data_IF_019492268667
#
_entry.id   IF_019492268667
#
_cell.length_a   1.000
_cell.length_b   1.000
_cell.length_c   1.000
_cell.angle_alpha   90.00
_cell.angle_beta   90.00
_cell.angle_gamma   90.00
#
_symmetry.space_group_name_H-M   'P 1'
#
loop_
_entity.id
_entity.type
_entity.pdbx_description
1 polymer ?
#
# COMPACT_ATOMS: atom_id res chain seq x y z
N UNK A 1 -24.51 21.31 -48.00
CA UNK A 1 -24.02 20.18 -48.00
C UNK A 1 -23.19 20.48 -46.90
N UNK A 2 -23.85 19.43 -45.61
CA UNK A 2 -23.52 18.95 -44.41
C UNK A 2 -22.82 20.57 -43.30
N UNK A 3 -23.47 21.09 -42.57
CA UNK A 3 -23.05 21.74 -41.48
C UNK A 3 -23.15 20.80 -40.26
N UNK A 4 -21.83 20.60 -39.88
CA UNK A 4 -22.04 19.78 -38.55
C UNK A 4 -22.19 20.42 -37.47
N UNK A 5 -23.30 20.24 -37.18
CA UNK A 5 -23.99 20.65 -35.85
C UNK A 5 -23.20 19.37 -34.36
N UNK A 6 -21.86 19.79 -33.93
CA UNK A 6 -21.36 19.86 -32.55
C UNK A 6 -21.83 20.76 -31.61
N UNK A 7 -23.26 20.36 -31.29
CA UNK A 7 -23.19 20.93 -29.80
C UNK A 7 -23.00 20.44 -29.26
N UNK A 8 -21.68 21.46 -28.80
CA UNK A 8 -20.66 21.21 -27.02
C UNK A 8 -21.95 21.70 -25.93
N UNK A 9 -22.83 20.10 -25.63
CA UNK A 9 -23.58 19.86 -24.32
C UNK A 9 -22.83 20.10 -23.23
N UNK A 10 -22.76 21.63 -22.55
CA UNK A 10 -22.24 21.78 -21.16
C UNK A 10 -21.81 20.52 -20.76
N UNK A 11 -20.99 20.53 -19.79
CA UNK A 11 -20.67 19.70 -18.67
C UNK A 11 -21.61 20.13 -17.97
N UNK A 12 -22.32 20.64 -17.56
CA UNK A 12 -23.58 21.38 -16.34
C UNK A 12 -24.47 21.17 -16.72
N UNK A 13 -24.75 20.82 -18.09
CA UNK A 13 -26.28 20.69 -18.50
C UNK A 13 -26.23 19.05 -18.90
N UNK A 14 -24.84 18.33 -18.87
CA UNK A 14 -25.10 16.76 -19.02
C UNK A 14 -25.26 16.46 -18.06
N UNK A 15 -24.55 17.31 -16.38
CA UNK A 15 -24.92 16.51 -14.86
C UNK A 15 -26.33 16.77 -14.52
N UNK A 16 -27.05 17.78 -15.15
CA UNK A 16 -28.04 17.81 -14.41
C UNK A 16 -29.52 16.90 -15.19
N UNK A 17 -29.00 16.32 -16.53
CA UNK A 17 -29.93 15.40 -17.09
C UNK A 17 -29.62 14.38 -16.62
N UNK A 18 -28.55 13.65 -15.84
CA UNK A 18 -28.30 12.65 -15.14
C UNK A 18 -28.70 12.64 -14.20
N UNK A 19 -28.92 14.01 -13.64
CA UNK A 19 -29.27 13.95 -11.89
C UNK A 19 -31.14 13.81 -12.32
N UNK A 20 -31.34 13.91 -13.30
CA UNK A 20 -33.08 14.36 -13.34
C UNK A 20 -33.17 12.86 -13.71
N UNK A 21 -32.55 11.95 -14.08
CA UNK A 21 -32.54 10.68 -14.62
C UNK A 21 -32.77 9.63 -13.21
N UNK A 22 -31.97 9.91 -12.06
CA UNK A 22 -32.05 9.54 -11.05
C UNK A 22 -30.28 9.24 -10.48
N UNK A 23 -29.79 9.30 -11.95
CA UNK A 23 -28.05 8.82 -11.27
C UNK A 23 -27.51 9.68 -10.56
N UNK A 24 -26.36 9.25 -10.18
CA UNK A 24 -25.73 9.75 -9.38
C UNK A 24 -24.56 10.55 -10.08
N UNK A 25 -24.26 11.82 -9.86
CA UNK A 25 -23.42 12.44 -10.60
C UNK A 25 -21.80 12.60 -10.53
N UNK A 26 -21.69 12.04 -9.03
CA UNK A 26 -20.55 12.57 -8.11
C UNK A 26 -20.30 10.72 -7.22
N UNK A 27 -18.45 10.72 -6.94
CA UNK A 27 -18.48 8.73 -6.47
C UNK A 27 -18.86 9.37 -5.04
N UNK A 28 -19.33 7.92 -4.29
CA UNK A 28 -19.21 8.95 -2.89
C UNK A 28 -19.06 7.21 -2.28
N UNK A 29 -19.17 6.71 -0.94
CA UNK A 29 -18.60 5.75 -0.17
C UNK A 29 -19.51 4.32 -0.55
N UNK A 30 -20.56 4.74 -0.96
CA UNK A 30 -21.42 3.51 -1.30
C UNK A 30 -21.22 2.87 -2.71
N UNK A 31 -20.57 3.86 -3.51
CA UNK A 31 -20.97 3.76 -5.04
C UNK A 31 -19.56 3.24 -5.13
N UNK A 32 -18.33 3.52 -4.27
CA UNK A 32 -17.45 2.83 -4.51
C UNK A 32 -17.21 1.48 -3.27
N UNK A 33 -18.16 1.03 -2.94
CA UNK A 33 -18.22 -0.38 -1.94
C UNK A 33 -18.95 -1.60 -2.97
N UNK A 34 -19.48 -0.79 -4.19
CA UNK A 34 -20.69 -1.57 -4.91
C UNK A 34 -19.32 -1.89 -6.02
N UNK A 35 -18.62 -1.13 -6.39
CA UNK A 35 -17.41 -1.32 -7.39
C UNK A 35 -16.64 -2.33 -6.49
N UNK A 36 -16.20 -1.76 -5.45
CA UNK A 36 -15.26 -2.97 -4.92
C UNK A 36 -15.54 -4.24 -4.93
N UNK A 37 -17.06 -4.66 -4.34
CA UNK A 37 -17.59 -5.74 -5.08
C UNK A 37 -17.71 -6.64 -6.30
N UNK A 38 -18.18 -5.37 -7.04
CA UNK A 38 -17.91 -6.22 -8.69
C UNK A 38 -16.69 -6.52 -8.99
N UNK A 39 -15.14 -5.68 -8.35
CA UNK A 39 -14.09 -6.13 -8.94
C UNK A 39 -13.41 -7.13 -8.83
N UNK A 40 -14.03 -7.78 -7.12
CA UNK A 40 -13.46 -8.64 -6.20
C UNK A 40 -14.52 -10.07 -6.75
N UNK A 41 -15.26 -9.51 -7.75
CA UNK A 41 -16.37 -10.78 -7.85
C UNK A 41 -15.62 -12.10 -8.77
N UNK A 42 -14.62 -11.62 -9.39
CA UNK A 42 -13.88 -12.36 -10.45
C UNK A 42 -14.85 -12.43 -11.59
N UNK A 43 -15.89 -11.88 -12.19
CA UNK A 43 -16.67 -11.87 -13.00
C UNK A 43 -15.93 -11.27 -14.35
N UNK A 44 -15.34 -10.26 -14.37
CA UNK A 44 -14.88 -9.91 -15.29
C UNK A 44 -13.47 -10.42 -15.23
N UNK A 45 -12.34 -9.64 -16.47
CA UNK A 45 -11.13 -10.18 -16.95
C UNK A 45 -10.26 -9.13 -15.69
N UNK A 46 -9.32 -9.64 -15.30
CA UNK A 46 -8.53 -8.57 -14.34
C UNK A 46 -7.73 -7.43 -15.08
N UNK A 47 -7.78 -7.65 -16.49
CA UNK A 47 -7.40 -6.49 -17.17
C UNK A 47 -8.22 -5.14 -17.34
N UNK A 48 -9.77 -5.84 -17.86
CA UNK A 48 -10.58 -4.63 -17.91
C UNK A 48 -10.53 -3.86 -16.42
N UNK A 49 -10.33 -4.91 -15.19
CA UNK A 49 -10.89 -4.70 -13.49
C UNK A 49 -9.65 -3.23 -13.32
N UNK A 50 -8.34 -3.63 -13.69
CA UNK A 50 -7.27 -2.68 -13.78
C UNK A 50 -7.70 -1.46 -14.37
N UNK A 51 -8.06 -1.08 -15.50
CA UNK A 51 -8.07 0.17 -16.21
C UNK A 51 -9.45 0.77 -14.90
N UNK A 52 -10.20 0.17 -15.34
CA UNK A 52 -11.21 0.43 -14.44
C UNK A 52 -11.07 0.96 -12.97
N UNK A 53 -10.47 0.16 -12.24
CA UNK A 53 -10.04 0.59 -10.65
C UNK A 53 -8.69 1.74 -11.10
N UNK A 54 -7.95 2.13 -12.12
CA UNK A 54 -7.32 2.96 -12.09
C UNK A 54 -7.73 4.01 -12.32
N UNK A 55 -8.91 4.48 -13.36
CA UNK A 55 -10.06 5.25 -12.94
C UNK A 55 -10.22 5.59 -12.11
N UNK A 56 -11.37 4.47 -11.12
CA UNK A 56 -11.71 4.87 -10.03
C UNK A 56 -10.49 5.46 -8.82
N UNK A 57 -9.30 5.51 -8.59
CA UNK A 57 -8.41 6.03 -7.82
C UNK A 57 -7.95 7.63 -8.46
N UNK A 58 -8.29 7.81 -9.22
CA UNK A 58 -8.05 8.85 -10.04
C UNK A 58 -9.38 9.64 -10.07
N UNK A 59 -10.52 9.43 -9.48
CA UNK A 59 -11.94 9.68 -9.51
C UNK A 59 -11.43 10.86 -8.09
N UNK A 60 -12.55 11.75 -7.76
CA UNK A 60 -12.82 12.54 -6.66
C UNK A 60 -14.09 12.11 -6.18
N UNK A 61 -13.75 11.55 -4.64
CA UNK A 61 -14.81 10.55 -4.20
C UNK A 61 -15.34 11.62 -2.94
N UNK A 62 -16.71 11.93 -2.63
CA UNK A 62 -17.29 12.44 -1.50
C UNK A 62 -17.49 11.62 -0.27
N UNK A 63 -16.12 11.58 0.04
CA UNK A 63 -16.06 10.49 1.41
C UNK A 63 -17.02 11.29 2.02
N UNK A 64 -18.13 10.68 3.08
CA UNK A 64 -19.11 11.09 4.33
C UNK A 64 -18.26 11.42 5.31
N UNK A 65 -18.18 12.76 5.51
CA UNK A 65 -17.56 13.50 6.80
C UNK A 65 -17.87 12.38 8.12
N UNK A 66 -16.98 11.85 8.62
CA UNK A 66 -17.38 11.19 9.52
C UNK A 66 -17.53 9.64 9.22
N UNK A 67 -16.42 8.97 8.86
CA UNK A 67 -16.31 7.48 9.68
C UNK A 67 -14.73 7.71 9.79
N UNK A 68 -14.07 8.17 11.11
CA UNK A 68 -12.78 7.68 11.57
C UNK A 68 -12.98 6.50 12.42
N UNK A 69 -12.71 5.36 11.40
CA UNK A 69 -13.26 3.76 11.70
C UNK A 69 -12.42 3.47 13.16
N UNK A 70 -13.15 2.51 13.97
CA UNK A 70 -12.55 2.43 14.81
C UNK A 70 -11.51 1.15 14.03
N UNK A 71 -10.54 0.39 14.79
CA UNK A 71 -9.48 -0.75 14.89
C UNK A 71 -10.22 -2.26 14.24
N UNK A 72 -11.68 -2.27 14.38
CA UNK A 72 -12.46 -3.45 14.58
C UNK A 72 -12.98 -2.83 13.20
N UNK A 73 -13.51 -1.66 12.94
CA UNK A 73 -14.24 -1.26 12.01
C UNK A 73 -13.31 -1.21 10.81
N UNK A 74 -11.97 -0.70 10.67
CA UNK A 74 -11.14 -0.99 9.55
C UNK A 74 -10.45 -2.33 9.44
N UNK A 75 -10.56 -3.40 10.35
CA UNK A 75 -10.46 -4.60 9.85
C UNK A 75 -11.45 -5.52 8.98
N UNK A 76 -12.60 -5.02 9.33
CA UNK A 76 -13.88 -5.46 8.53
C UNK A 76 -13.98 -4.46 7.15
N UNK A 77 -13.40 -3.53 7.00
CA UNK A 77 -13.96 -2.43 5.80
C UNK A 77 -14.02 -2.82 4.79
N UNK A 78 -15.21 -3.51 3.52
CA UNK A 78 -14.59 -4.36 2.51
C UNK A 78 -13.62 -3.54 1.20
N UNK A 79 -13.97 -2.15 1.44
CA UNK A 79 -12.38 -1.25 0.64
C UNK A 79 -11.27 -1.73 0.77
N UNK A 80 -10.80 -2.14 2.08
CA UNK A 80 -9.41 -2.41 2.25
C UNK A 80 -9.37 -4.00 2.35
N UNK A 81 -10.00 -4.86 2.59
CA UNK A 81 -9.84 -5.93 2.98
C UNK A 81 -10.69 -7.04 1.84
N UNK A 82 -11.23 -6.81 0.90
CA UNK A 82 -11.69 -7.48 -0.60
C UNK A 82 -10.84 -7.32 -1.61
N UNK A 83 -10.39 -8.37 -2.37
CA UNK A 83 -9.19 -8.39 -3.34
C UNK A 83 -9.95 -8.07 -4.43
N UNK A 84 -9.49 -6.62 -4.74
CA UNK A 84 -10.08 -5.58 -5.93
C UNK A 84 -8.87 -4.76 -7.13
N UNK A 85 -7.48 -4.94 -6.01
CA UNK A 85 -6.21 -4.27 -6.76
C UNK A 85 -5.55 -5.27 -7.38
N UNK A 86 -5.44 -4.64 -8.75
CA UNK A 86 -4.42 -5.41 -10.27
C UNK A 86 -3.12 -5.35 -9.67
N UNK A 87 -2.80 -6.19 -9.13
CA UNK A 87 -0.93 -5.98 -8.73
C UNK A 87 0.00 -6.86 -9.69
N UNK A 88 1.24 -7.01 -10.34
CA UNK A 88 2.06 -8.27 -10.74
C UNK A 88 3.00 -8.26 -9.73
N UNK A 89 2.48 -9.93 -9.50
CA UNK A 89 3.85 -10.81 -9.06
C UNK A 89 4.38 -11.77 -9.46
N UNK A 90 5.01 -11.72 -9.70
CA UNK A 90 5.88 -12.78 -10.85
C UNK A 90 5.73 -13.23 -12.09
N UNK A 91 5.53 -11.77 -12.42
CA UNK A 91 4.62 -11.69 -14.58
C UNK A 91 3.84 -11.75 -14.60
N UNK A 92 2.80 -12.06 -13.15
CA UNK A 92 1.33 -12.70 -13.85
C UNK A 92 0.47 -11.56 -12.91
N UNK A 93 -0.73 -11.29 -13.31
CA UNK A 93 -1.73 -9.92 -12.62
C UNK A 93 -2.32 -11.13 -11.70
N UNK A 94 -2.71 -10.35 -10.78
CA UNK A 94 -3.35 -11.40 -9.63
C UNK A 94 -4.24 -9.81 -8.21
N UNK A 95 -5.33 -10.01 -8.12
CA UNK A 95 -6.54 -9.31 -7.66
C UNK A 95 -5.70 -9.30 -6.15
N UNK A 96 -5.20 -8.13 -5.20
CA UNK A 96 -5.17 -8.01 -3.91
C UNK A 96 -5.57 -7.31 -3.41
N UNK A 97 -5.81 -7.57 -1.44
CA UNK A 97 -6.64 -6.75 -0.97
C UNK A 97 -5.83 -5.50 -0.78
N UNK A 98 -6.21 -4.41 -0.42
CA UNK A 98 -4.90 -3.24 0.13
C UNK A 98 -4.23 -3.41 1.15
N UNK A 99 -4.75 -4.40 2.06
CA UNK A 99 -3.73 -4.95 3.27
C UNK A 99 -2.75 -5.71 2.89
N UNK A 100 -2.75 -6.27 1.64
CA UNK A 100 -2.07 -7.41 1.05
C UNK A 100 -1.24 -6.60 -0.18
N UNK A 101 -1.55 -5.00 -0.48
CA UNK A 101 -0.09 -4.64 -1.53
C UNK A 101 -0.04 -3.19 -0.88
N UNK A 102 0.98 -2.55 -1.51
CA UNK A 102 1.16 -1.11 -1.23
C UNK A 102 1.72 -0.31 -2.63
N UNK A 103 1.44 1.25 -2.46
CA UNK A 103 2.06 2.34 -3.11
C UNK A 103 2.87 2.01 -3.31
N UNK A 104 3.76 2.47 -4.39
CA UNK A 104 5.59 2.29 -4.98
C UNK A 104 5.97 3.45 -4.30
N UNK A 105 5.64 4.50 -3.69
CA UNK A 105 6.31 5.61 -2.35
C UNK A 105 7.45 4.75 -1.44
N UNK A 106 7.03 4.12 -0.59
CA UNK A 106 7.36 3.50 0.46
C UNK A 106 8.02 2.15 -0.02
N UNK A 107 8.42 2.03 -1.52
CA UNK A 107 8.87 0.57 -2.26
C UNK A 107 10.08 -0.36 -1.62
N UNK A 108 10.97 0.30 -0.91
CA UNK A 108 12.17 -0.10 -0.06
C UNK A 108 12.01 -0.75 1.36
N UNK A 109 10.61 0.06 1.85
CA UNK A 109 10.44 -0.49 3.27
C UNK A 109 9.60 -1.52 3.23
N UNK A 110 9.13 -2.35 1.95
CA UNK A 110 8.37 -3.62 1.66
C UNK A 110 8.02 -4.31 0.67
N UNK A 111 9.39 -4.04 -0.05
CA UNK A 111 8.86 -4.81 -1.76
C UNK A 111 9.38 -6.06 -1.75
N UNK A 112 9.73 -6.33 -0.93
CA UNK A 112 9.91 -7.95 -1.02
C UNK A 112 9.12 -8.88 -0.30
N UNK A 113 8.17 -7.46 0.68
CA UNK A 113 6.91 -8.93 1.63
C UNK A 113 5.61 -8.35 0.61
N UNK A 114 5.78 -6.88 0.22
CA UNK A 114 4.28 -6.94 -0.19
C UNK A 114 4.31 -6.60 -1.92
N UNK A 115 3.23 -6.87 -2.55
CA UNK A 115 3.59 -6.48 -3.79
C UNK A 115 3.39 -5.28 -4.10
N UNK A 116 3.14 -4.66 -5.09
CA UNK A 116 3.22 -2.77 -5.24
C UNK A 116 2.54 -2.91 -6.42
N UNK A 117 1.12 -1.82 -6.37
CA UNK A 117 0.05 -1.69 -6.89
C UNK A 117 1.01 -0.26 -7.33
N UNK A 118 1.53 -0.37 -8.59
CA UNK A 118 1.77 0.62 -9.39
C UNK A 118 0.90 1.92 -10.01
N UNK A 119 0.84 3.06 -9.35
CA UNK A 119 -0.34 3.84 -9.62
C UNK A 119 1.15 5.37 -9.61
N UNK A 120 0.79 6.05 -10.57
CA UNK A 120 1.84 7.31 -10.24
C UNK A 120 1.11 8.18 -9.33
N UNK A 121 -0.32 8.49 -9.38
CA UNK A 121 -0.73 9.60 -8.33
C UNK A 121 -2.06 8.40 -7.43
N UNK A 122 -1.71 9.12 -6.32
CA UNK A 122 -3.26 8.63 -5.69
C UNK A 122 -3.11 9.61 -4.32
N UNK A 123 -5.08 10.34 -4.64
CA UNK A 123 -4.77 11.05 -3.80
C UNK A 123 -4.69 11.04 -2.02
N UNK A 124 -4.63 12.41 -1.65
CA UNK A 124 -4.25 12.02 0.24
C UNK A 124 -5.90 11.09 0.92
N UNK A 125 -6.88 11.56 0.07
CA UNK A 125 -7.94 10.67 0.45
C UNK A 125 -7.92 9.21 0.53
N UNK A 126 -7.64 8.58 -1.10
CA UNK A 126 -7.74 7.40 -1.53
C UNK A 126 -6.65 6.55 -0.66
N UNK A 127 -5.27 7.27 -0.38
CA UNK A 127 -4.39 6.76 0.26
C UNK A 127 -4.97 6.46 1.97
N UNK A 128 -5.78 7.51 2.31
CA UNK A 128 -6.31 7.01 3.90
C UNK A 128 -7.40 6.06 3.98
N UNK A 129 -8.36 5.82 2.68
CA UNK A 129 -9.25 5.18 2.70
C UNK A 129 -8.53 3.46 2.21
N UNK A 130 -7.57 3.33 1.62
CA UNK A 130 -6.61 2.18 1.63
C UNK A 130 -6.28 1.54 2.48
N UNK A 131 -6.08 2.90 3.56
CA UNK A 131 -5.19 2.59 4.94
C UNK A 131 -3.74 2.74 4.44
N UNK A 132 -3.23 2.99 3.41
CA UNK A 132 -1.75 3.43 3.03
C UNK A 132 -1.37 4.65 3.62
N UNK A 133 -2.03 5.65 4.26
CA UNK A 133 -1.19 5.96 5.62
C UNK A 133 -0.50 5.98 6.31
N UNK A 134 -1.22 4.52 6.96
CA UNK A 134 -0.71 4.02 7.95
C UNK A 134 0.80 3.28 8.69
N UNK A 135 1.64 3.42 9.11
CA UNK A 135 2.76 2.98 9.41
C UNK A 135 2.38 1.35 8.90
N UNK A 136 3.92 1.08 8.22
CA UNK A 136 4.18 -0.40 8.16
C UNK A 136 4.15 -1.47 8.78
N UNK A 137 3.83 -2.49 9.08
CA UNK A 137 3.00 -3.47 10.22
C UNK A 137 4.89 -4.23 10.93
N UNK A 138 5.08 -4.27 11.91
CA UNK A 138 6.30 -4.62 12.76
C UNK A 138 6.53 -6.18 11.55
N UNK A 139 5.91 -6.97 11.18
CA UNK A 139 6.00 -8.30 10.97
C UNK A 139 7.03 -7.88 9.52
N UNK A 140 6.13 -7.10 8.72
CA UNK A 140 6.65 -6.72 7.61
C UNK A 140 7.91 -5.49 7.57
N UNK A 141 8.30 -4.90 8.52
CA UNK A 141 9.58 -4.64 8.59
C UNK A 141 10.70 -5.60 8.67
N UNK A 142 10.22 -6.42 10.17
CA UNK A 142 11.63 -7.30 10.67
C UNK A 142 11.27 -8.15 9.22
N UNK A 143 10.72 -8.56 8.49
CA UNK A 143 10.86 -9.38 7.22
C UNK A 143 11.91 -8.64 6.31
N UNK A 144 11.28 -7.65 5.86
CA UNK A 144 12.00 -6.66 5.20
C UNK A 144 13.38 -6.69 5.33
N UNK A 145 13.91 -6.25 6.86
CA UNK A 145 14.97 -6.23 7.24
C UNK A 145 15.88 -7.39 7.25
N UNK A 146 15.08 -8.23 7.95
CA UNK A 146 15.49 -9.93 7.34
C UNK A 146 15.95 -10.30 5.76
N UNK A 147 15.48 -9.94 5.18
CA UNK A 147 15.71 -9.97 3.38
C UNK A 147 17.07 -9.16 3.29
N UNK A 148 17.10 -7.67 3.37
CA UNK A 148 18.26 -6.77 3.19
C UNK A 148 19.30 -7.64 3.62
N UNK A 149 19.33 -7.94 5.01
CA UNK A 149 20.68 -8.56 5.58
C UNK A 149 21.02 -9.73 4.85
N UNK A 150 20.21 -10.64 4.19
CA UNK A 150 20.21 -12.05 3.67
C UNK A 150 21.01 -11.58 2.27
N UNK A 151 20.15 -10.67 1.62
CA UNK A 151 20.55 -10.26 0.30
C UNK A 151 21.72 -9.08 0.05
N UNK A 152 22.60 -8.78 1.08
CA UNK A 152 23.77 -8.33 1.73
C UNK A 152 23.62 -6.74 1.11
N UNK A 153 21.91 -6.08 1.27
CA UNK A 153 21.05 -4.86 0.45
C UNK A 153 21.71 -3.50 1.92
N UNK A 154 22.77 -3.11 2.22
CA UNK A 154 23.08 -2.01 2.80
C UNK A 154 22.01 -0.92 2.88
N UNK A 155 21.34 -0.45 1.56
CA UNK A 155 20.25 0.94 1.46
C UNK A 155 19.69 -0.21 1.78
N UNK A 156 18.69 -1.45 1.77
CA UNK A 156 17.54 -1.68 2.50
C UNK A 156 17.55 -2.07 3.69
N UNK A 157 18.51 -2.53 4.38
CA UNK A 157 19.09 -2.50 5.87
C UNK A 157 18.84 -1.19 6.48
N UNK A 158 19.76 0.01 5.64
CA UNK A 158 19.68 1.29 6.43
C UNK A 158 18.50 1.99 6.55
N UNK A 159 17.66 1.89 5.30
CA UNK A 159 16.14 2.31 5.38
C UNK A 159 15.14 1.95 6.17
N UNK A 160 14.86 0.62 5.73
CA UNK A 160 14.33 0.02 7.30
C UNK A 160 14.65 0.48 8.70
N UNK A 161 15.73 0.30 9.00
CA UNK A 161 15.99 0.78 10.01
C UNK A 161 15.97 2.07 10.87
N UNK A 162 16.57 2.79 9.60
CA UNK A 162 15.62 4.62 9.55
C UNK A 162 14.45 4.99 9.92
N UNK A 163 13.66 4.01 9.39
CA UNK A 163 12.03 3.91 9.69
C UNK A 163 11.64 3.28 11.00
N UNK A 164 12.18 2.29 11.24
CA UNK A 164 11.58 2.28 12.79
C UNK A 164 12.13 2.74 13.89
N UNK A 165 13.39 3.49 13.82
CA UNK A 165 13.54 4.15 14.45
C UNK A 165 12.78 5.97 14.54
N UNK A 166 12.46 6.23 13.59
CA UNK A 166 11.64 7.31 13.34
C UNK A 166 10.17 7.20 14.02
N UNK A 167 9.51 6.14 13.40
CA UNK A 167 8.12 5.31 13.70
C UNK A 167 7.56 4.73 14.87
N UNK A 168 8.79 3.88 15.61
CA UNK A 168 8.48 3.18 16.82
C UNK A 168 9.49 3.23 17.93
N UNK A 169 10.50 4.16 17.70
CA UNK A 169 11.84 4.53 18.74
C UNK A 169 12.17 3.01 19.47
N UNK A 170 12.77 3.19 20.49
CA UNK A 170 13.35 2.15 21.30
C UNK A 170 12.77 0.79 21.38
N UNK A 171 11.32 0.87 21.05
CA UNK A 171 10.46 -0.47 21.66
C UNK A 171 10.41 -1.94 20.58
N UNK A 172 11.25 -1.83 19.56
CA UNK A 172 11.85 -2.78 18.50
C UNK A 172 13.18 -3.37 19.03
N UNK A 173 13.97 -3.22 20.42
CA UNK A 173 14.73 -3.45 20.33
C UNK A 173 15.39 -5.16 20.77
N UNK A 174 14.46 -6.03 21.31
CA UNK A 174 14.42 -7.27 21.60
C UNK A 174 14.26 -8.10 20.45
N UNK A 175 13.56 -8.00 19.46
CA UNK A 175 12.98 -8.31 18.11
C UNK A 175 14.25 -8.11 17.01
N UNK A 176 15.20 -7.29 17.13
CA UNK A 176 16.33 -6.75 16.69
C UNK A 176 17.54 -7.59 17.15
N UNK A 177 18.08 -8.29 18.28
CA UNK A 177 18.61 -8.77 18.82
C UNK A 177 19.29 -10.02 18.24
N UNK A 178 18.15 -10.75 17.22
CA UNK A 178 18.02 -12.16 16.48
C UNK A 178 18.73 -11.66 15.00
N UNK A 179 17.91 -10.11 14.53
CA UNK A 179 18.79 -10.27 12.98
C UNK A 179 19.88 -9.58 13.23
N UNK A 180 20.69 -10.21 11.86
CA UNK A 180 21.96 -10.00 11.47
C UNK A 180 21.87 -8.67 10.86
N UNK A 181 21.66 -7.18 11.05
CA UNK A 181 21.50 -6.08 10.53
C UNK A 181 22.61 -5.27 10.84
N UNK A 182 24.17 -5.32 11.66
CA UNK A 182 25.06 -4.54 12.16
C UNK A 182 25.92 -4.75 10.93
N UNK A 183 26.25 -3.49 10.39
CA UNK A 183 27.36 -3.97 8.86
C UNK A 183 28.67 -4.61 9.38
N UNK A 184 29.14 -5.28 8.60
CA UNK A 184 29.89 -5.64 9.25
C UNK A 184 30.82 -5.09 7.45
N UNK A 185 32.04 -5.17 7.11
CA UNK A 185 33.24 -4.51 6.39
C UNK A 185 32.95 -5.85 4.87
N UNK A 186 32.92 -5.39 3.46
CA UNK A 186 32.58 -6.21 2.70
C UNK A 186 30.80 -6.22 2.54
N UNK A 187 30.01 -5.60 2.79
CA UNK A 187 28.92 -6.25 2.59
C UNK A 187 28.12 -7.11 3.36
N UNK A 188 28.64 -7.76 4.77
CA UNK A 188 28.47 -8.71 5.47
C UNK A 188 27.61 -8.17 6.39
N UNK A 189 26.72 -8.60 6.95
CA UNK A 189 25.92 -8.18 8.23
C UNK A 189 26.23 -9.32 9.35
N UNK A 190 25.99 -8.47 10.75
CA UNK A 190 26.18 -9.55 12.21
C UNK A 190 25.15 -9.17 13.02
N UNK A 191 24.89 -10.06 13.58
CA UNK A 191 23.71 -10.01 14.72
C UNK A 191 24.14 -9.02 16.07
N UNK A 192 23.73 -7.95 16.54
CA UNK A 192 24.02 -6.82 17.51
C UNK A 192 25.01 -7.32 18.62
N UNK A 193 24.11 -8.58 19.36
CA UNK A 193 24.96 -9.27 20.45
C UNK A 193 26.80 -9.83 19.91
N UNK A 194 26.89 -9.99 18.78
CA UNK A 194 28.34 -10.27 18.16
C UNK A 194 29.32 -9.47 18.40
N UNK A 195 28.92 -7.90 18.13
CA UNK A 195 29.31 -7.21 18.00
C UNK A 195 29.82 -6.09 19.31
N UNK A 196 28.62 -6.25 19.86
CA UNK A 196 28.27 -5.26 21.31
C UNK A 196 28.31 -5.76 22.35
N UNK A 197 28.53 -7.36 22.44
CA UNK A 197 29.05 -7.99 23.42
C UNK A 197 30.22 -7.56 24.06
N UNK A 198 30.46 -7.72 25.05
CA UNK A 198 32.10 -7.53 25.57
C UNK A 198 33.07 -8.79 25.49
N UNK A 199 33.69 -8.40 25.10
CA UNK A 199 35.16 -9.55 24.86
C UNK A 199 34.89 -10.47 26.41
N UNK A 200 34.21 -11.88 25.85
CA UNK A 200 34.59 -13.04 27.37
C UNK A 200 36.28 -12.78 27.49
N UNK A 201 36.55 -12.15 28.49
CA UNK A 201 37.73 -12.59 29.15
C UNK A 201 38.06 -14.15 29.15
N UNK A 202 38.93 -14.27 28.05
CA UNK A 202 40.10 -15.92 27.76
C UNK A 202 40.37 -16.18 29.25
N UNK A 203 40.66 -17.25 29.79
CA UNK A 203 41.48 -17.42 30.74
C UNK A 203 42.81 -16.83 30.46
N UNK A 204 43.09 -15.94 31.81
CA UNK A 204 44.61 -15.28 31.45
C UNK A 204 45.55 -16.58 31.62
N UNK A 205 46.21 -16.76 31.16
CA UNK A 205 47.63 -17.78 31.44
C UNK A 205 48.42 -17.15 31.64
#
# INVERSE_FOLDING_TARGET
MKQSFQAKISSKKFANALRDCGMKTELDRETVYDLVKLYSSEQEPIRDVRDRVIKLLNSQCRWSQQTVLTAAENSRDPIRTSRWLPVIVDGTMVLKAPNECRHSLDRILFSSQLPIFDVHHLSKDWTAQLGWDKIISKEILLAQLRYGAEEETTHVVSTVLAYMVSDWGISCADDLVDIAFVPRGNSCFMKPYQVFSPPKKGPSS
#
